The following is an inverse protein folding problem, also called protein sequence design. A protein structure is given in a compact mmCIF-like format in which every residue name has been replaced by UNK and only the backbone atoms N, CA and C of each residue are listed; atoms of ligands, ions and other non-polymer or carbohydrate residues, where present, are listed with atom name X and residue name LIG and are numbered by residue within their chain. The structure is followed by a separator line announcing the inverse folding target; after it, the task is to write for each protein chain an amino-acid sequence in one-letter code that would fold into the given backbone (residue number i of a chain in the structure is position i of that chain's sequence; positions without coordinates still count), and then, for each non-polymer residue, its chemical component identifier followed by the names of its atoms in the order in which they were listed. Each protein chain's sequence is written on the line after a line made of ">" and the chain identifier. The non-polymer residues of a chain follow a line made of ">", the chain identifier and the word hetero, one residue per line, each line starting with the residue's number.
data_IF_744745143348
#
_entry.id   IF_744745143348
#
_cell.length_a   1.000
_cell.length_b   1.000
_cell.length_c   1.000
_cell.angle_alpha   90.00
_cell.angle_beta   90.00
_cell.angle_gamma   90.00
#
_symmetry.space_group_name_H-M   'P 1'
#
loop_
_entity.id
_entity.type
_entity.pdbx_description
1 polymer ?
#
# COMPACT_ATOMS: atom_id res chain seq x y z
N UNK A 1 -4.69 -9.56 -9.04
CA UNK A 1 -4.62 -10.76 -8.30
C UNK A 1 -4.90 -10.70 -7.08
N UNK A 2 -6.23 -11.55 -6.41
CA UNK A 2 -6.94 -11.45 -5.19
C UNK A 2 -5.84 -12.63 -4.39
N UNK A 3 -5.54 -12.14 -3.68
CA UNK A 3 -4.23 -13.24 -2.18
C UNK A 3 -5.59 -13.95 -1.01
N UNK A 4 -5.04 -14.86 -0.39
CA UNK A 4 -6.02 -15.63 0.34
C UNK A 4 -6.54 -15.01 1.23
N UNK A 5 -6.16 -13.99 1.48
CA UNK A 5 -6.68 -13.02 2.64
C UNK A 5 -7.87 -11.80 1.90
N UNK A 6 -7.97 -11.40 0.66
CA UNK A 6 -8.88 -10.55 0.38
C UNK A 6 -10.18 -11.79 -0.33
N UNK A 7 -9.37 -12.95 -0.71
CA UNK A 7 -10.81 -14.38 -1.07
C UNK A 7 -11.28 -14.42 0.37
N UNK A 8 -10.65 -14.31 1.58
CA UNK A 8 -11.35 -14.91 2.79
C UNK A 8 -12.80 -13.76 2.92
N UNK A 9 -12.15 -12.48 2.89
CA UNK A 9 -12.83 -11.28 3.23
C UNK A 9 -13.63 -10.97 2.22
N UNK A 10 -13.63 -11.51 1.80
CA UNK A 10 -14.84 -11.12 -0.02
C UNK A 10 -15.71 -12.56 0.27
N UNK A 11 -15.47 -13.63 0.90
CA UNK A 11 -16.45 -14.59 1.31
C UNK A 11 -17.43 -14.39 2.55
N UNK A 12 -16.44 -13.82 3.59
CA UNK A 12 -16.90 -13.20 4.88
C UNK A 12 -18.10 -12.74 4.70
N UNK A 13 -18.09 -11.11 3.21
CA UNK A 13 -19.44 -10.51 3.36
C UNK A 13 -20.45 -11.19 2.85
N UNK A 14 -20.28 -12.36 2.33
CA UNK A 14 -21.30 -12.97 1.67
C UNK A 14 -22.17 -13.62 2.43
N UNK A 15 -21.52 -13.91 3.34
CA UNK A 15 -22.10 -15.23 4.22
C UNK A 15 -22.57 -13.90 5.65
N UNK A 16 -22.20 -13.28 6.06
CA UNK A 16 -22.38 -11.92 6.82
C UNK A 16 -22.06 -10.86 6.52
N UNK A 17 -23.28 -9.70 5.78
CA UNK A 17 -23.51 -9.01 5.39
C UNK A 17 -23.09 -7.96 6.05
N UNK A 18 -23.95 -7.99 7.42
CA UNK A 18 -23.91 -6.86 8.85
C UNK A 18 -22.58 -6.54 9.31
N UNK A 19 -21.74 -7.28 8.98
CA UNK A 19 -20.32 -7.14 9.73
C UNK A 19 -19.81 -6.03 9.80
N UNK A 20 -19.26 -4.95 10.92
CA UNK A 20 -19.13 -4.08 11.37
C UNK A 20 -17.52 -3.72 10.61
N UNK A 21 -17.61 -2.32 9.72
CA UNK A 21 -16.32 -2.52 9.07
C UNK A 21 -15.09 -2.34 9.77
N UNK A 22 -15.25 -1.65 11.49
CA UNK A 22 -13.98 -1.57 11.77
C UNK A 22 -13.44 -3.21 12.50
N UNK A 23 -14.33 -4.49 12.38
CA UNK A 23 -14.50 -5.87 12.27
C UNK A 23 -13.51 -6.06 11.53
N UNK A 24 -14.32 -5.70 10.18
CA UNK A 24 -12.95 -6.26 8.93
C UNK A 24 -12.25 -5.96 8.62
N UNK A 25 -11.57 -4.50 9.13
CA UNK A 25 -10.00 -3.95 9.44
C UNK A 25 -9.18 -4.67 10.20
N UNK A 26 -9.42 -4.90 11.47
CA UNK A 26 -9.38 -5.89 12.39
C UNK A 26 -8.89 -6.98 12.00
N UNK A 27 -9.74 -7.48 11.69
CA UNK A 27 -9.61 -9.32 10.98
C UNK A 27 -8.26 -8.75 9.49
N UNK A 28 -8.69 -8.23 9.01
CA UNK A 28 -7.66 -8.23 8.02
C UNK A 28 -6.31 -8.18 8.39
N UNK A 29 -6.18 -7.06 9.34
CA UNK A 29 -4.47 -6.78 9.87
C UNK A 29 -4.28 -8.01 10.53
N UNK A 30 -5.27 -8.96 11.37
CA UNK A 30 -4.78 -10.05 12.02
C UNK A 30 -4.06 -11.07 11.40
N UNK A 31 -5.16 -11.25 10.15
CA UNK A 31 -4.99 -12.26 9.38
C UNK A 31 -3.59 -11.97 8.78
N UNK A 32 -3.09 -10.61 8.14
CA UNK A 32 -2.01 -10.87 7.57
C UNK A 32 -0.86 -10.42 8.51
N UNK A 33 -0.88 -10.15 9.52
CA UNK A 33 -0.17 -10.36 10.48
C UNK A 33 0.28 -11.83 10.83
N UNK A 34 -0.32 -12.33 10.97
CA UNK A 34 -0.63 -14.22 11.29
C UNK A 34 -0.17 -15.11 10.74
N UNK A 35 -0.52 -15.15 9.12
CA UNK A 35 0.15 -15.84 7.86
C UNK A 35 1.19 -14.90 7.26
N UNK A 36 1.88 -13.71 7.76
CA UNK A 36 2.95 -13.17 7.58
C UNK A 36 4.09 -13.77 8.40
N UNK A 37 4.62 -14.86 7.68
CA UNK A 37 5.85 -15.69 8.28
C UNK A 37 6.69 -16.86 7.46
N UNK A 38 7.55 -16.74 7.27
CA UNK A 38 9.11 -17.18 6.63
C UNK A 38 9.48 -17.10 5.03
N UNK A 39 8.86 -16.41 4.39
CA UNK A 39 9.13 -15.73 3.08
C UNK A 39 8.71 -14.20 3.25
N UNK A 40 9.55 -13.22 2.85
CA UNK A 40 9.29 -12.11 2.94
C UNK A 40 8.10 -12.15 1.86
N UNK A 41 6.93 -11.75 2.39
CA UNK A 41 6.37 -11.18 1.50
C UNK A 41 6.89 -9.77 0.39
N UNK A 42 7.56 -10.04 -0.66
CA UNK A 42 8.12 -9.23 -1.49
C UNK A 42 6.99 -8.31 -1.15
N UNK A 43 7.48 -7.33 -0.63
CA UNK A 43 7.03 -5.93 -0.11
C UNK A 43 6.32 -5.44 -1.22
N UNK A 44 4.68 -5.89 -1.49
CA UNK A 44 3.95 -5.06 -2.62
C UNK A 44 4.44 -3.28 -2.49
N UNK A 45 5.37 -3.59 -3.72
CA UNK A 45 6.08 -1.70 -3.75
C UNK A 45 5.30 -1.12 -4.31
N UNK A 46 5.01 0.15 -3.70
CA UNK A 46 3.57 1.08 -3.96
C UNK A 46 3.99 0.90 -5.70
N UNK A 47 2.96 0.52 -6.69
CA UNK A 47 2.98 0.76 -8.06
C UNK A 47 3.50 1.73 -8.41
N UNK A 48 4.30 1.12 -9.40
CA UNK A 48 4.85 2.30 -10.24
C UNK A 48 4.13 3.77 -10.77
N UNK A 49 2.83 3.34 -11.25
CA UNK A 49 1.86 4.72 -11.42
C UNK A 49 1.37 5.30 -10.01
N UNK A 50 1.43 4.76 -8.90
CA UNK A 50 0.94 5.54 -7.65
C UNK A 50 1.97 5.97 -6.84
N UNK A 51 2.75 5.34 -7.21
CA UNK A 51 4.60 6.20 -6.94
C UNK A 51 4.73 7.43 -7.54
N UNK A 52 4.15 7.80 -9.18
CA UNK A 52 4.44 8.78 -9.59
C UNK A 52 3.67 9.39 -9.47
N UNK A 53 2.12 9.57 -9.27
CA UNK A 53 1.25 10.18 -8.71
C UNK A 53 1.16 10.37 -7.47
N UNK A 54 1.66 9.99 -7.07
CA UNK A 54 2.65 10.73 -5.35
C UNK A 54 3.53 11.77 -5.28
N UNK A 55 4.66 11.43 -6.25
CA UNK A 55 5.45 12.97 -6.86
C UNK A 55 5.15 13.66 -7.26
N UNK A 56 4.06 13.76 -8.14
CA UNK A 56 3.43 14.88 -8.99
C UNK A 56 2.53 15.34 -8.18
N UNK A 57 1.92 14.93 -7.12
CA UNK A 57 0.87 15.78 -6.28
C UNK A 57 1.76 16.71 -5.24
N UNK A 58 3.02 16.04 -4.72
CA UNK A 58 3.67 16.38 -3.89
C UNK A 58 4.36 17.22 -4.01
N UNK A 59 5.14 17.69 -5.28
CA UNK A 59 5.31 18.56 -6.25
C UNK A 59 4.37 19.74 -6.64
N UNK A 60 3.64 19.54 -7.11
CA UNK A 60 2.45 20.74 -6.99
C UNK A 60 1.34 21.12 -5.90
N UNK A 61 2.04 20.31 -4.57
CA UNK A 61 1.69 20.94 -3.48
C UNK A 61 2.90 22.18 -2.55
N UNK A 62 3.89 21.80 -2.79
CA UNK A 62 4.83 22.45 -2.88
C UNK A 62 6.22 22.07 -1.88
N UNK A 63 5.42 20.83 -1.38
CA UNK A 63 5.63 19.95 -0.19
C UNK A 63 7.16 20.14 -0.15
N UNK A 64 8.28 19.70 0.90
CA UNK A 64 9.77 19.76 0.92
C UNK A 64 10.14 17.89 0.77
N UNK A 65 10.81 18.32 -0.69
CA UNK A 65 10.97 17.10 -1.14
C UNK A 65 11.71 15.58 -0.37
N UNK A 66 11.75 15.91 0.78
CA UNK A 66 12.48 14.45 1.84
C UNK A 66 10.68 14.19 2.11
N UNK A 67 9.59 15.06 1.90
CA UNK A 67 8.40 14.37 2.50
C UNK A 67 7.90 13.60 1.58
N UNK A 68 8.07 14.05 0.51
CA UNK A 68 7.27 13.64 -1.01
C UNK A 68 8.04 12.41 -1.03
N UNK A 69 8.89 12.25 -1.06
CA UNK A 69 9.69 11.12 -1.13
C UNK A 69 9.69 9.74 -0.12
N UNK A 70 9.26 10.04 1.28
CA UNK A 70 9.10 9.50 1.97
C UNK A 70 7.43 9.16 1.93
N UNK A 71 6.93 10.08 1.50
CA UNK A 71 5.26 9.22 1.16
C UNK A 71 5.33 8.35 0.04
N UNK A 72 6.14 8.95 -1.10
CA UNK A 72 6.19 7.96 -2.04
C UNK A 72 6.85 6.76 -1.64
N UNK A 73 7.20 6.27 -0.62
CA UNK A 73 8.41 4.82 0.04
C UNK A 73 9.52 4.65 -1.00
N UNK A 74 10.35 6.41 -1.11
CA UNK A 74 11.03 5.79 -2.19
C UNK A 74 12.42 6.81 -0.99
N UNK A 75 13.85 6.17 -1.54
CA UNK A 75 15.00 6.75 -0.56
C UNK A 75 15.36 8.38 -1.52
N UNK A 76 15.50 9.76 -0.99
CA UNK A 76 15.81 10.82 -2.18
C UNK A 76 16.84 10.07 -3.11
N UNK A 77 17.63 9.88 -3.40
CA UNK A 77 18.53 9.03 -5.01
C UNK A 77 17.66 8.71 -5.72
N UNK A 78 16.82 7.57 -5.36
CA UNK A 78 15.75 7.51 -6.12
C UNK A 78 14.41 8.07 -6.22
N UNK A 79 14.00 8.86 -5.78
CA UNK A 79 13.08 9.78 -6.19
C UNK A 79 13.93 11.41 -6.91
N UNK A 80 14.85 11.61 -6.90
CA UNK A 80 15.31 12.14 -8.21
C UNK A 80 15.90 11.65 -9.49
N UNK A 81 15.80 10.14 -9.05
CA UNK A 81 16.37 9.58 -10.60
C UNK A 81 15.08 9.55 -11.12
N UNK A 82 14.05 9.10 -10.50
CA UNK A 82 12.16 9.27 -11.06
C UNK A 82 12.06 10.61 -11.46
N UNK A 83 12.49 11.72 -10.48
CA UNK A 83 12.28 12.80 -11.61
C UNK A 83 13.05 13.11 -12.44
N UNK A 84 14.51 12.59 -12.98
CA UNK A 84 15.19 13.24 -14.04
C UNK A 84 15.52 12.54 -14.97
N UNK A 85 14.41 11.28 -14.89
CA UNK A 85 14.39 9.75 -15.69
C UNK A 85 12.76 10.55 -16.78
N UNK A 86 11.94 11.49 -16.54
CA UNK A 86 10.49 12.00 -17.35
C UNK A 86 11.49 12.96 -17.89
#
# INVERSE_FOLDING_TARGET
>A
MADIVDDFLTRLVQHVPELPTDTRVRLESDLRGQWGGSKPYVAKQMNRVTRTTLLACGLRSQLPMREVFARAGVSPRTGYRLLGGK
#
